data_IF_447247310376
#
_entry.id   IF_447247310376
#
_cell.length_a   1.000
_cell.length_b   1.000
_cell.length_c   1.000
_cell.angle_alpha   90.00
_cell.angle_beta   90.00
_cell.angle_gamma   90.00
#
_symmetry.space_group_name_H-M   'P 1'
#
loop_
_entity.id
_entity.type
_entity.pdbx_description
1 polymer ?
#
# COMPACT_ATOMS: atom_id res chain seq x y z
N UNK A 1 -19.06 13.44 -6.56
CA UNK A 1 -17.66 13.09 -6.54
C UNK A 1 -16.87 14.24 -6.43
N UNK A 2 -16.04 14.46 -5.38
CA UNK A 2 -14.85 15.25 -4.96
C UNK A 2 -14.32 15.51 -6.28
N UNK A 3 -13.73 16.10 -7.31
CA UNK A 3 -12.90 16.02 -8.81
C UNK A 3 -11.41 15.60 -8.05
N UNK A 4 -10.74 15.81 -6.79
CA UNK A 4 -9.92 15.34 -6.23
C UNK A 4 -9.66 14.12 -6.80
N UNK A 5 -10.50 13.20 -6.18
CA UNK A 5 -10.41 11.64 -6.05
C UNK A 5 -10.18 10.99 -7.66
N UNK A 6 -10.59 11.64 -8.31
CA UNK A 6 -10.46 11.18 -10.34
C UNK A 6 -9.18 11.58 -10.16
N UNK A 7 -8.68 13.07 -9.76
CA UNK A 7 -7.50 13.60 -10.08
C UNK A 7 -6.04 13.05 -10.24
N UNK A 8 -6.40 12.66 -8.21
CA UNK A 8 -5.16 11.68 -7.78
C UNK A 8 -5.10 10.70 -8.63
N UNK A 9 -6.23 9.85 -8.50
CA UNK A 9 -6.79 8.39 -8.81
C UNK A 9 -5.90 7.73 -10.27
N UNK A 10 -4.84 8.66 -11.00
CA UNK A 10 -5.11 8.46 -12.26
C UNK A 10 -3.50 7.82 -12.37
N UNK A 11 -2.54 7.56 -11.11
CA UNK A 11 -1.60 6.87 -11.64
C UNK A 11 -1.01 7.11 -10.06
N UNK A 12 0.15 6.33 -9.53
CA UNK A 12 0.60 5.47 -8.31
C UNK A 12 1.25 6.81 -7.82
N UNK A 13 2.13 7.53 -8.34
CA UNK A 13 2.73 8.87 -8.14
C UNK A 13 1.61 9.84 -7.60
N UNK A 14 0.77 9.74 -8.08
CA UNK A 14 -0.66 11.05 -7.71
C UNK A 14 -1.35 10.46 -6.24
N UNK A 15 -1.19 9.34 -6.31
CA UNK A 15 -2.38 8.71 -5.07
C UNK A 15 -1.34 8.95 -4.05
N UNK A 16 0.59 8.41 -4.20
CA UNK A 16 1.32 8.30 -3.12
C UNK A 16 1.42 10.12 -2.66
N UNK A 17 1.60 10.73 -3.78
CA UNK A 17 1.88 12.29 -3.40
C UNK A 17 0.29 12.93 -2.10
N UNK A 18 -0.45 12.34 -2.80
CA UNK A 18 -1.87 12.56 -2.14
C UNK A 18 -2.18 12.82 -0.61
N UNK A 19 -1.44 11.25 -0.43
CA UNK A 19 -1.69 10.46 0.93
C UNK A 19 -0.14 10.99 2.07
N UNK A 20 1.00 11.31 1.11
CA UNK A 20 1.70 12.13 1.71
C UNK A 20 1.36 13.56 2.12
N UNK A 21 0.66 14.20 1.76
CA UNK A 21 0.39 15.56 1.60
C UNK A 21 -0.47 15.77 2.43
N UNK A 22 -1.58 14.62 2.19
CA UNK A 22 -2.85 14.68 3.41
C UNK A 22 -2.40 14.46 5.20
N UNK A 23 -1.11 13.14 5.10
CA UNK A 23 -0.99 12.76 6.52
C UNK A 23 -0.15 14.22 6.81
N UNK A 24 0.79 14.47 6.01
CA UNK A 24 1.73 15.93 6.65
C UNK A 24 0.97 16.72 7.06
N UNK A 25 -0.09 17.10 6.75
CA UNK A 25 -1.43 18.02 7.10
C UNK A 25 -1.96 17.59 7.88
N UNK A 26 -2.77 16.62 8.09
CA UNK A 26 -3.34 16.22 9.55
C UNK A 26 -2.35 14.75 9.94
N UNK A 27 -1.79 15.05 10.73
CA UNK A 27 -0.67 13.86 11.43
C UNK A 27 -1.06 13.02 12.10
N UNK A 28 -2.63 13.69 12.62
CA UNK A 28 -3.50 12.49 13.69
C UNK A 28 -4.40 11.50 12.87
N UNK A 29 -4.17 12.00 11.15
CA UNK A 29 -4.56 10.66 10.51
C UNK A 29 -3.68 9.51 10.20
N UNK A 30 -3.31 8.96 11.15
CA UNK A 30 -1.30 8.15 11.14
C UNK A 30 -1.65 7.33 9.54
N UNK A 31 -2.97 6.62 9.30
CA UNK A 31 -2.80 6.01 8.01
C UNK A 31 -1.90 6.48 6.87
N UNK A 32 -2.43 8.28 6.41
CA UNK A 32 -2.90 8.63 5.23
C UNK A 32 -0.84 8.62 5.19
N UNK A 33 0.10 8.56 6.51
CA UNK A 33 1.37 8.12 5.95
C UNK A 33 1.68 7.29 5.98
N UNK A 34 0.99 5.92 5.99
CA UNK A 34 1.25 5.08 6.10
C UNK A 34 1.15 4.44 4.68
N UNK A 35 0.04 4.47 4.35
CA UNK A 35 -0.68 4.32 3.11
C UNK A 35 0.59 5.18 1.61
N UNK A 36 0.92 6.18 2.27
CA UNK A 36 1.93 7.01 1.31
C UNK A 36 3.43 6.44 1.10
N UNK A 37 4.42 6.00 2.18
CA UNK A 37 5.19 4.88 2.17
C UNK A 37 5.37 3.40 1.88
N UNK A 38 3.73 3.38 1.80
CA UNK A 38 3.72 1.85 1.12
C UNK A 38 3.10 1.83 -0.11
N UNK A 39 3.11 2.99 -0.69
CA UNK A 39 2.56 2.97 -2.02
C UNK A 39 4.19 4.19 -3.01
N UNK A 40 4.82 4.05 -2.43
CA UNK A 40 5.82 3.93 -2.56
C UNK A 40 6.81 3.22 -3.27
N UNK A 41 6.69 1.73 -2.04
CA UNK A 41 6.95 0.73 -2.46
C UNK A 41 6.32 -0.38 -3.73
N UNK A 42 5.33 0.03 -3.63
CA UNK A 42 3.98 -0.44 -4.85
C UNK A 42 4.53 0.14 -6.05
N UNK A 43 5.08 1.31 -6.04
CA UNK A 43 5.98 2.04 -6.98
C UNK A 43 7.24 1.95 -7.55
N UNK A 44 7.87 1.45 -7.07
CA UNK A 44 9.18 0.62 -6.88
C UNK A 44 8.83 -0.57 -7.55
N UNK A 45 8.05 -1.47 -6.83
CA UNK A 45 7.84 -2.92 -7.38
C UNK A 45 7.33 -2.93 -8.89
N UNK A 46 6.58 -1.85 -9.62
CA UNK A 46 6.20 -1.67 -10.73
C UNK A 46 7.16 -1.25 -11.59
N UNK A 47 8.06 -0.28 -11.15
CA UNK A 47 8.99 0.16 -12.29
C UNK A 47 10.26 -0.99 -12.39
N UNK A 48 10.30 -2.00 -11.36
CA UNK A 48 11.23 -3.17 -11.80
C UNK A 48 11.30 -4.26 -12.53
N UNK A 49 9.47 -4.25 -13.01
CA UNK A 49 9.24 -5.40 -13.82
C UNK A 49 9.53 -4.89 -15.13
N UNK A 50 10.33 -3.64 -15.33
CA UNK A 50 10.78 -2.97 -16.84
C UNK A 50 12.48 -3.22 -16.76
N UNK A 51 12.72 -3.82 -15.44
CA UNK A 51 13.97 -4.23 -16.23
C UNK A 51 14.67 -5.38 -15.05
N UNK A 52 16.62 -5.29 -15.85
CA UNK A 52 16.89 -7.12 -15.18
C UNK A 52 16.58 -7.02 -13.74
N UNK A 53 16.75 -7.98 -13.28
CA UNK A 53 16.51 -9.49 -13.89
C UNK A 53 14.80 -9.62 -14.04
N UNK A 54 13.74 -9.07 -13.55
CA UNK A 54 12.61 -9.59 -14.16
C UNK A 54 12.34 -9.56 -15.74
N UNK A 55 12.79 -8.55 -15.91
CA UNK A 55 13.07 -8.99 -18.08
C UNK A 55 13.16 -10.25 -18.61
N UNK A 56 14.63 -10.86 -17.55
CA UNK A 56 14.69 -12.16 -18.09
C UNK A 56 14.05 -13.47 -17.31
N UNK A 57 13.66 -13.14 -15.99
CA UNK A 57 13.09 -13.94 -15.77
C UNK A 57 11.27 -14.12 -16.15
N UNK A 58 10.64 -13.12 -16.23
CA UNK A 58 9.47 -13.10 -16.51
C UNK A 58 9.08 -12.65 -17.78
N UNK A 59 8.54 -13.64 -18.79
CA UNK A 59 7.67 -12.92 -20.55
C UNK A 59 6.75 -11.52 -20.13
N UNK A 60 7.17 -11.03 -20.90
CA UNK A 60 6.44 -9.19 -21.14
C UNK A 60 4.94 -9.66 -20.83
N UNK A 61 4.66 -10.16 -21.41
CA UNK A 61 2.67 -10.92 -20.95
C UNK A 61 2.90 -10.73 -19.29
N UNK A 62 3.39 -11.52 -18.74
CA UNK A 62 3.67 -12.34 -17.81
C UNK A 62 3.91 -10.28 -16.46
N UNK A 63 5.01 -9.95 -16.83
CA UNK A 63 5.19 -8.46 -16.48
C UNK A 63 4.41 -7.78 -16.42
N UNK A 64 3.22 -7.67 -17.43
CA UNK A 64 2.16 -6.44 -17.45
C UNK A 64 0.88 -6.60 -16.87
N UNK A 65 1.09 -7.90 -16.66
CA UNK A 65 -0.55 -8.50 -16.45
C UNK A 65 -0.03 -8.18 -14.76
N UNK A 66 1.25 -8.63 -13.91
CA UNK A 66 1.50 -7.70 -12.47
C UNK A 66 1.40 -6.88 -12.35
N UNK A 67 1.71 -6.08 -13.92
CA UNK A 67 2.00 -4.72 -13.47
C UNK A 67 0.31 -4.12 -13.23
N UNK A 68 -0.55 -4.51 -13.69
CA UNK A 68 -1.56 -4.47 -13.77
C UNK A 68 -2.77 -4.95 -12.58
N UNK A 69 -2.15 -5.83 -12.00
CA UNK A 69 -2.85 -6.24 -11.02
C UNK A 69 -2.35 -5.26 -9.87
N UNK A 70 -0.91 -4.37 -9.57
CA UNK A 70 -0.63 -3.66 -8.55
C UNK A 70 -1.08 -2.15 -8.51
N UNK A 71 -1.63 -1.92 -10.18
CA UNK A 71 -2.29 -0.72 -10.42
C UNK A 71 -3.87 -0.75 -10.10
N UNK A 72 -4.37 -1.58 -10.36
CA UNK A 72 -5.42 -2.09 -10.03
C UNK A 72 -6.22 -2.19 -8.68
N UNK A 73 -5.12 -3.00 -8.14
CA UNK A 73 -5.36 -3.20 -6.29
C UNK A 73 -4.75 -1.87 -5.74
N UNK A 74 -4.29 -0.91 -6.10
CA UNK A 74 -3.52 0.29 -5.63
C UNK A 74 -4.85 1.45 -6.15
N UNK A 75 -5.33 1.57 -7.35
CA UNK A 75 -6.64 1.94 -7.99
C UNK A 75 -7.74 2.07 -7.02
N UNK A 76 -7.98 0.76 -6.37
CA UNK A 76 -9.21 -0.06 -5.68
C UNK A 76 -9.31 0.88 -4.48
N UNK A 77 -7.95 0.54 -3.82
CA UNK A 77 -7.73 1.16 -2.71
C UNK A 77 -7.76 2.57 -2.64
N UNK A 78 -7.33 3.57 -3.11
CA UNK A 78 -7.36 4.75 -3.21
C UNK A 78 -8.76 5.53 -3.23
N UNK A 79 -9.74 5.03 -4.48
CA UNK A 79 -10.91 5.10 -4.50
C UNK A 79 -11.72 5.01 -3.24
N UNK A 80 -11.36 4.05 -2.49
CA UNK A 80 -12.15 3.61 -0.69
C UNK A 80 -11.69 4.81 0.15
N UNK A 81 -10.23 4.51 0.16
CA UNK A 81 -10.35 5.50 1.67
C UNK A 81 -9.99 7.39 1.24
N UNK A 82 -9.35 7.69 -0.02
CA UNK A 82 -8.91 8.70 -0.03
C UNK A 82 -10.34 9.97 0.01
N UNK A 83 -11.77 9.40 -0.22
CA UNK A 83 -12.60 10.28 -0.26
C UNK A 83 -13.02 10.06 1.25
N UNK A 84 -13.04 9.60 2.40
CA UNK A 84 -12.74 9.42 3.81
C UNK A 84 -12.06 10.36 4.33
N UNK A 85 -11.06 10.58 3.50
CA UNK A 85 -9.94 11.77 3.93
C UNK A 85 -10.15 12.92 3.65
N UNK A 86 -10.90 13.31 2.61
CA UNK A 86 -11.66 14.29 2.04
C UNK A 86 -12.93 14.80 3.02
N UNK A 87 -13.25 14.13 3.22
CA UNK A 87 -14.78 14.28 3.93
C UNK A 87 -13.96 14.91 5.68
N UNK A 88 -12.40 13.92 6.17
CA UNK A 88 -12.45 14.26 7.49
C UNK A 88 -11.53 15.76 7.05
N UNK A 89 -11.30 16.32 6.12
CA UNK A 89 -10.29 17.17 5.90
C UNK A 89 -11.27 18.67 5.78
N UNK A 90 -13.14 18.32 5.72
CA UNK A 90 -13.67 19.32 5.14
C UNK A 90 -14.67 19.22 6.64
N UNK A 91 -14.13 18.36 7.36
CA UNK A 91 -14.92 18.27 8.65
C UNK A 91 -14.26 19.20 9.44
N UNK A 92 -12.71 19.26 9.46
CA UNK A 92 -12.14 20.21 10.37
C UNK A 92 -12.53 21.72 10.24
N UNK A 93 -13.20 21.77 9.11
CA UNK A 93 -13.16 22.95 8.15
C UNK A 93 -14.75 23.66 8.62
N UNK A 94 -15.41 22.85 8.74
CA UNK A 94 -16.95 23.16 8.68
C UNK A 94 -17.79 22.92 9.85
N UNK A 95 -17.00 21.60 11.32
CA UNK A 95 -17.92 20.71 12.39
C UNK A 95 -18.57 19.90 11.44
N UNK A 96 -19.04 19.87 9.91
CA UNK A 96 -19.52 18.79 9.70
C UNK A 96 -19.49 17.59 9.07
N UNK A 97 -20.08 16.17 10.05
CA UNK A 97 -19.88 15.42 9.17
C UNK A 97 -20.93 14.46 8.47
N UNK A 98 -20.62 14.18 7.43
CA UNK A 98 -21.98 13.94 6.45
C UNK A 98 -21.85 12.30 5.87
N UNK A 99 -22.17 11.82 7.12
CA UNK A 99 -22.13 9.97 6.68
C UNK A 99 -22.43 9.29 5.31
N UNK A 100 -23.69 9.92 5.03
CA UNK A 100 -24.41 9.50 3.13
C UNK A 100 -23.82 9.87 2.74
N UNK A 101 -22.79 10.87 2.48
CA UNK A 101 -21.96 10.91 1.36
C UNK A 101 -21.08 10.21 1.06
N UNK A 102 -20.59 9.25 2.52
CA UNK A 102 -19.16 8.17 2.36
C UNK A 102 -20.39 7.15 2.05
N UNK A 103 -21.12 6.86 2.29
CA UNK A 103 -22.10 5.33 2.07
C UNK A 103 -22.39 6.00 0.08
N UNK A 104 -22.55 6.57 0.10
CA UNK A 104 -22.72 7.41 -1.79
C UNK A 104 -21.00 6.93 -2.37
N UNK A 105 -20.20 7.11 -1.74
CA UNK A 105 -18.73 6.82 -2.24
C UNK A 105 -18.66 5.12 -1.84
N UNK A 106 -19.64 4.80 -1.28
CA UNK A 106 -19.82 3.22 -0.74
C UNK A 106 -17.84 2.80 0.65
N UNK A 107 -18.11 3.90 1.08
CA UNK A 107 -17.70 3.36 2.56
C UNK A 107 -18.33 2.57 3.07
N UNK A 108 -17.38 1.59 3.53
CA UNK A 108 -18.26 0.57 4.49
C UNK A 108 -18.82 0.88 5.38
N UNK A 109 -19.88 0.03 6.75
CA UNK A 109 -20.69 0.36 7.61
C UNK A 109 -19.70 0.58 8.58
N UNK A 110 -18.67 -0.56 8.28
CA UNK A 110 -17.30 -0.88 9.33
C UNK A 110 -16.54 0.89 9.56
N UNK A 111 -16.31 1.05 8.42
CA UNK A 111 -15.53 2.48 8.44
C UNK A 111 -16.33 3.51 9.34
N UNK A 112 -17.46 3.76 8.58
CA UNK A 112 -18.46 4.67 8.95
C UNK A 112 -18.62 4.54 10.69
N UNK A 113 -18.18 3.73 11.52
CA UNK A 113 -18.98 3.20 12.52
C UNK A 113 -17.37 3.94 13.42
N UNK A 114 -16.03 3.44 12.58
CA UNK A 114 -15.19 3.24 13.43
C UNK A 114 -14.09 4.80 13.10
N UNK A 115 -14.73 5.87 11.91
CA UNK A 115 -14.55 7.15 12.20
C UNK A 115 -15.58 8.19 13.04
N UNK A 116 -16.86 7.50 13.45
CA UNK A 116 -17.60 7.97 14.44
C UNK A 116 -17.03 7.84 15.68
N UNK A 117 -16.61 6.77 16.04
CA UNK A 117 -15.71 6.40 17.20
C UNK A 117 -14.44 7.13 17.31
N UNK A 118 -13.72 7.44 16.13
CA UNK A 118 -12.73 8.49 16.06
C UNK A 118 -12.75 10.08 16.17
N UNK A 119 -13.96 10.58 16.20
CA UNK A 119 -14.50 11.66 16.03
C UNK A 119 -14.47 12.33 17.87
N UNK A 120 -15.33 11.02 18.23
CA UNK A 120 -15.15 11.08 19.79
C UNK A 120 -14.14 10.81 21.00
N UNK A 121 -13.71 9.70 20.43
CA UNK A 121 -12.94 9.12 21.01
C UNK A 121 -11.30 9.48 21.05
N UNK A 122 -10.78 10.13 20.14
CA UNK A 122 -9.58 10.57 19.45
C UNK A 122 -8.65 9.57 19.29
N UNK A 123 -8.85 8.07 19.16
CA UNK A 123 -8.26 7.08 19.61
C UNK A 123 -7.50 6.74 18.16
N UNK A 124 -6.45 7.48 17.71
CA UNK A 124 -5.42 7.70 16.08
C UNK A 124 -4.70 6.13 15.78
N UNK A 125 -4.54 4.95 16.57
CA UNK A 125 -3.79 3.35 16.66
C UNK A 125 -5.31 2.73 16.58
N UNK A 126 -6.36 2.94 17.27
CA UNK A 126 -7.80 2.60 16.26
C UNK A 126 -8.39 2.73 14.84
N UNK A 127 -8.47 3.94 14.49
CA UNK A 127 -8.45 4.27 13.56
C UNK A 127 -7.54 4.15 11.93
N UNK A 128 -6.09 4.25 12.47
CA UNK A 128 -4.93 3.55 12.01
C UNK A 128 -5.21 2.14 11.57
N UNK A 129 -5.29 1.12 12.50
CA UNK A 129 -5.87 -0.04 12.10
C UNK A 129 -7.32 -0.39 11.73
N UNK A 130 -8.29 0.25 12.27
CA UNK A 130 -9.18 0.10 11.20
C UNK A 130 -9.09 0.66 9.52
N UNK A 131 -8.48 1.37 9.07
CA UNK A 131 -8.16 1.83 7.95
C UNK A 131 -7.66 0.49 6.92
N UNK A 132 -6.67 0.08 8.33
CA UNK A 132 -5.62 -1.57 7.36
C UNK A 132 -6.72 -2.26 7.15
N UNK A 133 -7.45 -3.00 7.87
CA UNK A 133 -8.11 -3.42 8.06
C UNK A 133 -9.23 -3.64 7.24
N UNK A 134 -10.40 -2.61 6.80
CA UNK A 134 -10.72 -2.26 5.77
C UNK A 134 -10.10 -2.23 4.46
N UNK A 135 -9.46 -1.71 3.79
CA UNK A 135 -8.17 -1.73 3.28
C UNK A 135 -8.16 -3.24 2.56
N UNK A 136 -7.83 -4.38 3.39
CA UNK A 136 -7.48 -5.43 3.31
C UNK A 136 -8.58 -6.45 3.11
N UNK A 137 -9.90 -6.01 3.70
CA UNK A 137 -11.25 -7.21 3.56
C UNK A 137 -11.69 -6.74 2.09
N UNK A 138 -11.55 -5.07 2.06
CA UNK A 138 -11.98 -4.77 0.56
C UNK A 138 -11.27 -5.24 -0.80
N UNK A 139 -9.89 -5.39 -0.57
CA UNK A 139 -9.54 -5.98 -1.66
C UNK A 139 -9.88 -7.68 -1.43
N UNK A 140 -9.77 -8.33 -0.28
CA UNK A 140 -9.87 -9.26 -0.63
C UNK A 140 -11.69 -9.66 -1.27
N UNK A 141 -12.45 -8.79 -1.23
CA UNK A 141 -13.63 -9.00 -1.28
C UNK A 141 -13.86 -8.88 -3.00
N UNK A 142 -13.45 -7.91 -3.52
CA UNK A 142 -12.86 -6.66 -4.85
C UNK A 142 -12.38 -7.44 -5.48
N UNK A 143 -11.28 -8.13 -5.53
CA UNK A 143 -9.91 -8.67 -5.73
C UNK A 143 -10.15 -10.31 -6.24
N UNK A 144 -10.11 -10.91 -5.01
CA UNK A 144 -10.27 -12.17 -4.81
C UNK A 144 -11.29 -13.14 -5.26
N UNK A 145 -12.66 -12.30 -4.97
CA UNK A 145 -13.60 -13.33 -5.45
C UNK A 145 -14.52 -13.33 -6.52
N UNK A 146 -13.53 -13.27 -7.24
CA UNK A 146 -14.17 -13.77 -8.95
C UNK A 146 -13.06 -14.61 -9.77
N UNK A 147 -13.82 -15.83 -9.93
CA UNK A 147 -13.32 -16.85 -10.37
C UNK A 147 -11.87 -17.43 -10.95
N UNK A 148 -12.03 -16.60 -12.84
CA UNK A 148 -11.05 -16.94 -13.58
C UNK A 148 -10.02 -15.81 -13.07
N UNK A 149 -9.96 -13.85 -12.45
CA UNK A 149 -8.74 -13.32 -12.25
C UNK A 149 -8.29 -13.76 -11.05
N UNK A 150 -9.40 -14.29 -10.12
CA UNK A 150 -8.77 -14.66 -8.62
C UNK A 150 -7.45 -16.06 -8.86
N UNK A 151 -7.85 -17.17 -9.73
CA UNK A 151 -6.66 -18.02 -10.16
C UNK A 151 -5.39 -17.15 -10.18
N UNK A 152 -5.48 -16.35 -11.35
CA UNK A 152 -4.11 -15.64 -12.49
C UNK A 152 -3.91 -14.79 -11.08
N UNK A 153 -4.46 -14.12 -10.46
CA UNK A 153 -3.85 -13.62 -9.48
C UNK A 153 -3.16 -13.74 -7.95
N UNK A 154 -3.67 -15.26 -7.58
CA UNK A 154 -3.34 -16.20 -6.71
C UNK A 154 -1.85 -16.51 -7.22
N UNK A 155 -1.86 -17.12 -8.21
CA UNK A 155 -0.67 -17.82 -9.00
C UNK A 155 0.55 -16.49 -9.38
N UNK A 156 0.09 -15.26 -9.92
CA UNK A 156 0.72 -14.21 -9.60
C UNK A 156 1.93 -13.75 -8.15
N UNK A 157 0.32 -13.54 -7.42
CA UNK A 157 1.16 -13.48 -6.38
C UNK A 157 2.21 -14.18 -5.07
N UNK A 158 1.76 -15.42 -5.76
CA UNK A 158 2.71 -16.68 -5.21
C UNK A 158 4.03 -16.66 -6.06
N UNK A 159 4.01 -16.11 -7.05
CA UNK A 159 4.81 -15.34 -7.85
C UNK A 159 6.06 -14.38 -7.41
N UNK A 160 5.06 -13.26 -7.18
CA UNK A 160 5.47 -11.93 -6.51
C UNK A 160 6.56 -12.90 -5.24
N UNK A 161 5.88 -13.62 -4.38
CA UNK A 161 6.05 -13.57 -2.92
C UNK A 161 7.40 -14.63 -2.72
N UNK A 162 7.37 -15.52 -4.13
CA UNK A 162 8.63 -16.20 -4.46
C UNK A 162 10.03 -15.34 -4.87
N UNK A 163 9.73 -14.58 -5.52
CA UNK A 163 11.14 -13.92 -5.34
C UNK A 163 10.89 -12.42 -4.69
N UNK A 164 11.94 -13.05 -3.82
CA UNK A 164 13.20 -12.44 -2.40
C UNK A 164 12.59 -10.75 -2.39
N UNK A 165 12.93 -10.36 -3.89
CA UNK A 165 12.65 -8.90 -4.24
C UNK A 165 10.95 -8.25 -3.80
N UNK A 166 10.17 -8.85 -4.01
CA UNK A 166 8.37 -8.67 -3.72
C UNK A 166 8.02 -8.59 -2.50
N UNK A 167 8.59 -9.72 -2.06
CA UNK A 167 8.79 -10.28 -0.45
C UNK A 167 9.13 -9.24 0.73
N UNK A 168 9.37 -7.87 0.18
CA UNK A 168 9.94 -6.89 1.37
C UNK A 168 9.20 -5.31 1.14
N UNK A 169 8.72 -4.97 2.09
CA UNK A 169 8.49 -3.37 2.21
C UNK A 169 9.02 -2.76 3.11
N UNK A 170 10.05 -1.93 2.00
CA UNK A 170 11.26 -1.01 2.42
C UNK A 170 11.09 0.37 2.89
N UNK A 171 11.23 1.05 4.28
CA UNK A 171 11.55 2.09 5.16
C UNK A 171 12.97 2.78 4.90
N UNK A 172 12.98 3.59 4.11
CA UNK A 172 15.14 4.23 4.45
C UNK A 172 14.61 5.37 5.24
N UNK A 173 15.61 5.53 6.08
CA UNK A 173 16.86 6.58 6.57
C UNK A 173 17.41 7.69 5.79
N UNK A 174 17.44 8.74 5.82
CA UNK A 174 18.27 9.65 5.37
C UNK A 174 19.58 9.64 6.24
N UNK A 175 20.54 9.86 5.46
CA UNK A 175 20.81 9.59 4.54
C UNK A 175 20.42 7.69 3.20
N UNK A 176 19.71 7.69 2.50
CA UNK A 176 19.57 6.80 2.07
C UNK A 176 21.37 5.18 1.35
N UNK A 177 21.28 4.72 2.45
CA UNK A 177 22.15 3.70 2.52
C UNK A 177 21.64 2.28 3.19
N UNK A 178 22.71 1.33 2.64
CA UNK A 178 21.78 0.06 2.92
C UNK A 178 22.33 -0.67 3.74
N UNK A 179 22.47 0.10 5.46
CA UNK A 179 22.22 0.02 7.06
C UNK A 179 21.26 1.00 7.34
N UNK A 180 20.47 1.52 6.41
CA UNK A 180 19.45 2.56 6.86
C UNK A 180 18.07 2.48 6.10
N UNK A 181 18.07 1.21 5.76
CA UNK A 181 17.16 0.23 4.95
C UNK A 181 16.36 -0.18 6.23
N UNK A 182 15.14 -0.20 6.68
CA UNK A 182 14.16 -0.87 7.53
C UNK A 182 13.32 -1.42 6.81
N UNK A 183 12.43 -2.64 7.23
CA UNK A 183 10.97 -2.97 6.41
C UNK A 183 10.70 -4.29 6.46
N UNK A 184 9.35 -4.93 6.73
CA UNK A 184 9.23 -5.78 6.82
C UNK A 184 8.85 -7.00 5.66
N UNK A 185 9.22 -8.12 5.87
CA UNK A 185 8.71 -9.31 4.73
C UNK A 185 7.24 -9.67 4.08
N UNK A 186 6.40 -9.68 3.17
CA UNK A 186 5.51 -10.42 3.07
C UNK A 186 5.72 -11.79 2.85
N UNK A 187 4.69 -12.24 3.89
CA UNK A 187 4.53 -13.84 3.75
C UNK A 187 2.99 -14.24 3.60
N UNK A 188 2.64 -15.17 2.97
CA UNK A 188 1.17 -15.64 2.67
C UNK A 188 0.37 -14.25 2.59
N UNK A 189 0.85 -13.81 1.44
CA UNK A 189 0.47 -12.75 1.18
C UNK A 189 -1.21 -12.59 0.10
N UNK A 190 -1.63 -13.89 0.12
CA UNK A 190 -2.96 -14.41 -0.59
C UNK A 190 -4.01 -14.12 0.87
N UNK A 191 -3.35 -14.11 2.36
CA UNK A 191 -4.34 -14.09 3.22
C UNK A 191 -4.67 -13.16 3.91
N UNK A 192 -5.84 -12.87 3.59
CA UNK A 192 -6.21 -10.99 4.45
C UNK A 192 -5.76 -10.69 5.85
N UNK A 193 -5.60 -12.01 6.81
CA UNK A 193 -5.14 -11.44 7.97
C UNK A 193 -3.71 -11.33 7.77
N UNK A 194 -2.60 -12.07 7.03
CA UNK A 194 -1.61 -12.01 6.93
C UNK A 194 -0.94 -10.51 6.28
N UNK A 195 -1.99 -10.13 5.61
CA UNK A 195 -1.90 -8.65 4.84
C UNK A 195 -2.26 -7.89 6.78
N UNK A 196 -3.23 -7.69 6.88
CA UNK A 196 -3.69 -7.17 8.10
C UNK A 196 -2.30 -7.06 9.11
N UNK A 197 -1.96 -8.12 9.83
CA UNK A 197 -1.00 -8.10 10.15
C UNK A 197 0.38 -7.43 9.88
N UNK A 198 0.72 -7.51 8.62
CA UNK A 198 1.47 -7.03 7.77
C UNK A 198 1.63 -5.24 7.92
N UNK A 199 0.16 -5.04 7.65
CA UNK A 199 0.03 -3.53 7.77
C UNK A 199 0.01 -2.89 9.18
N UNK A 200 -0.30 -3.80 10.32
CA UNK A 200 0.24 -3.66 11.64
C UNK A 200 1.67 -3.09 11.83
N UNK A 201 2.30 -4.50 11.53
CA UNK A 201 3.92 -4.24 11.99
C UNK A 201 5.09 -2.68 11.20
N UNK A 202 3.80 -2.61 9.71
CA UNK A 202 5.05 -1.67 9.24
C UNK A 202 4.06 0.10 10.02
N UNK A 203 2.87 -0.11 10.23
CA UNK A 203 2.24 1.05 11.35
C UNK A 203 3.11 1.42 12.37
N UNK A 204 3.45 -0.25 13.33
CA UNK A 204 4.45 -0.03 14.45
C UNK A 204 6.20 0.67 13.70
N UNK A 205 6.14 0.02 12.88
CA UNK A 205 7.57 0.51 11.95
C UNK A 205 7.82 1.91 11.59
N UNK A 206 6.73 2.70 11.08
CA UNK A 206 6.52 3.58 10.73
C UNK A 206 6.95 5.05 11.70
N UNK A 207 5.89 4.42 12.66
CA UNK A 207 5.59 5.18 14.30
C UNK A 207 6.56 4.66 15.32
N UNK A 208 7.52 4.00 15.05
CA UNK A 208 8.66 3.48 15.95
C UNK A 208 9.45 4.88 16.78
N UNK A 209 9.60 5.33 18.23
CA UNK A 209 9.73 6.04 18.31
C UNK A 209 11.21 7.05 18.05
N UNK A 210 12.22 6.23 17.92
CA UNK A 210 13.24 6.35 17.32
C UNK A 210 13.54 6.32 15.65
N UNK A 211 12.75 5.98 14.72
CA UNK A 211 12.84 6.15 13.71
C UNK A 211 11.88 6.60 12.61
N UNK A 212 10.67 6.60 13.38
CA UNK A 212 9.59 8.09 12.79
C UNK A 212 9.87 9.68 11.82
N UNK A 213 10.81 10.29 13.12
CA UNK A 213 11.46 11.05 12.44
C UNK A 213 11.79 11.21 11.13
N UNK A 214 12.40 10.39 10.69
CA UNK A 214 14.07 9.95 9.77
C UNK A 214 12.68 9.60 8.73
N UNK A 215 11.77 8.71 9.19
CA UNK A 215 10.97 8.15 7.86
C UNK A 215 10.05 9.11 7.20
N UNK A 216 9.52 10.19 8.03
CA UNK A 216 9.31 11.23 7.73
C UNK A 216 9.81 12.31 6.66
N UNK A 217 10.81 12.35 7.30
CA UNK A 217 11.98 13.01 7.08
C UNK A 217 12.25 13.05 5.30
N UNK A 218 12.19 11.50 5.14
CA UNK A 218 12.56 10.69 3.86
C UNK A 218 11.42 11.03 3.19
N UNK A 219 10.20 11.04 3.22
CA UNK A 219 8.78 11.34 2.65
C UNK A 219 8.71 12.48 2.50
N UNK A 220 8.94 13.71 2.91
CA UNK A 220 9.21 15.07 2.68
C UNK A 220 10.22 15.62 2.04
N UNK A 221 11.28 15.12 2.21
CA UNK A 221 12.40 15.45 1.01
C UNK A 221 12.79 15.01 -0.22
N UNK A 222 12.02 13.77 -0.25
CA UNK A 222 12.41 12.74 -1.61
C UNK A 222 11.25 12.61 -2.37
N UNK A 223 11.35 13.51 -3.93
CA UNK A 223 9.99 13.01 -4.34
C UNK A 223 9.68 12.06 -5.03
N UNK A 224 8.62 11.13 -4.90
CA UNK A 224 8.61 10.03 -5.10
C UNK A 224 8.15 10.03 -6.93
N UNK A 225 8.73 9.28 -7.33
CA UNK A 225 9.41 9.11 -8.73
C UNK A 225 8.81 7.68 -9.24
N UNK A 226 8.61 6.48 -8.37
CA UNK A 226 8.00 5.46 -8.09
C UNK A 226 9.45 4.39 -8.59
N UNK A 227 10.82 4.85 -8.46
CA UNK A 227 12.02 4.78 -9.09
C UNK A 227 12.88 4.13 -7.70
N UNK A 228 13.59 2.83 -8.04
CA UNK A 228 14.48 2.34 -7.07
C UNK A 228 15.79 4.19 -6.74
N UNK A 229 15.87 4.83 -7.48
CA UNK A 229 16.71 5.78 -7.64
C UNK A 229 15.97 6.90 -6.17
N UNK A 230 14.59 6.75 -6.02
CA UNK A 230 14.29 7.65 -4.60
C UNK A 230 15.01 7.10 -3.35
N UNK A 231 15.47 5.55 -3.30
CA UNK A 231 16.04 4.81 -2.27
C UNK A 231 17.54 5.23 -2.23
N UNK A 232 18.43 5.70 -3.16
CA UNK A 232 19.84 6.12 -3.08
C UNK A 232 20.47 4.68 -3.82
N UNK A 233 19.55 3.75 -4.18
CA UNK A 233 20.06 2.46 -4.83
C UNK A 233 20.14 2.86 -6.20
N UNK A 234 21.44 2.02 -6.47
CA UNK A 234 22.61 2.33 -7.74
C UNK A 234 21.56 2.19 -9.22
N UNK A 235 21.32 1.31 -9.08
CA UNK A 235 20.06 0.26 -9.91
C UNK A 235 19.03 0.94 -10.32
N UNK A 236 19.11 2.00 -10.90
CA UNK A 236 18.03 2.90 -11.45
C UNK A 236 16.86 2.62 -12.85
N UNK A 237 15.59 2.07 -12.36
CA UNK A 237 14.93 1.98 -13.00
C UNK A 237 14.56 3.36 -13.50
N UNK A 238 13.65 3.35 -14.96
CA UNK A 238 13.62 4.93 -14.99
C UNK A 238 11.57 5.62 -14.18
N UNK A 239 11.91 6.51 -14.28
CA UNK A 239 10.73 6.94 -13.57
C UNK A 239 9.10 6.46 -14.20
N UNK A 240 8.52 6.08 -13.02
CA UNK A 240 7.15 5.65 -13.20
C UNK A 240 6.35 5.87 -14.76
N UNK A 241 6.19 7.77 -14.44
CA UNK A 241 5.43 7.90 -15.61
C UNK A 241 6.18 7.62 -17.06
N UNK A 242 7.56 7.39 -16.80
CA UNK A 242 7.92 7.45 -18.10
C UNK A 242 7.98 5.90 -18.82
N UNK A 243 7.30 4.68 -17.99
CA UNK A 243 7.66 3.39 -18.12
C UNK A 243 6.39 2.79 -18.60
N UNK A 244 5.09 3.68 -17.39
CA UNK A 244 3.51 3.27 -17.42
C UNK A 244 2.88 4.12 -17.64
N UNK A 245 1.84 4.10 -18.83
CA UNK A 245 0.64 5.14 -19.32
C UNK A 245 -0.20 5.13 -17.97
N UNK A 246 -1.16 6.64 -17.72
CA UNK A 246 -2.05 6.51 -16.55
C UNK A 246 -3.02 5.59 -17.64
N UNK A 247 -3.55 4.99 -16.45
CA UNK A 247 -4.50 4.22 -16.62
C UNK A 247 -6.55 4.32 -16.37
N UNK A 248 -7.00 4.42 -17.04
CA UNK A 248 -8.53 4.47 -16.61
C UNK A 248 -8.99 2.96 -16.31
N UNK A 249 -10.05 3.11 -15.28
CA UNK A 249 -10.42 1.90 -14.76
C UNK A 249 -12.07 2.03 -14.80
N UNK A 250 -12.16 0.76 -15.13
CA UNK A 250 -13.78 0.69 -15.33
C UNK A 250 -14.14 0.59 -13.76
N UNK A 251 -15.65 0.83 -13.40
CA UNK A 251 -16.19 1.56 -11.96
C UNK A 251 -16.47 -0.39 -11.86
N UNK A 252 -16.36 -0.63 -10.09
CA UNK A 252 -16.60 -1.57 -10.16
C UNK A 252 -17.84 -1.38 -9.37
N UNK A 253 -18.67 -2.44 -9.24
CA UNK A 253 -20.01 -2.72 -7.89
C UNK A 253 -19.79 -2.77 -6.79
N UNK A 254 -19.83 -2.03 -6.13
CA UNK A 254 -19.54 -1.51 -4.60
C UNK A 254 -20.51 -2.45 -3.54
N UNK A 255 -19.82 -3.44 -3.22
CA UNK A 255 -20.36 -4.12 -1.98
C UNK A 255 -19.47 -4.01 -0.82
N UNK A 256 -20.72 -3.84 0.10
CA UNK A 256 -19.82 -3.93 1.74
C UNK A 256 -19.65 -4.89 2.42
N UNK A 257 -18.12 -5.53 2.59
CA UNK A 257 -17.77 -6.69 2.58
C UNK A 257 -18.18 -6.88 4.20
N UNK A 258 -18.39 -5.87 4.85
CA UNK A 258 -19.03 -6.15 6.60
C UNK A 258 -20.30 -6.84 6.60
N UNK A 259 -20.85 -5.87 5.95
CA UNK A 259 -22.55 -7.24 5.69
C UNK A 259 -22.43 -8.63 6.27
N UNK A 260 -21.32 -8.92 5.37
CA UNK A 260 -21.28 -10.77 4.98
C UNK A 260 -20.49 -11.03 6.16
N UNK A 261 -20.00 -10.58 7.37
CA UNK A 261 -19.25 -10.77 8.13
C UNK A 261 -19.47 -10.54 10.14
N UNK A 262 -19.17 -11.58 11.03
CA UNK A 262 -19.46 -11.39 11.93
C UNK A 262 -18.89 -10.35 13.03
N UNK A 263 -19.71 -9.44 13.71
CA UNK A 263 -19.01 -8.08 14.49
C UNK A 263 -17.58 -8.62 14.99
N UNK A 264 -18.12 -9.22 16.01
CA UNK A 264 -17.11 -10.05 16.82
C UNK A 264 -15.87 -10.70 16.04
N UNK A 265 -16.01 -11.69 14.90
CA UNK A 265 -14.56 -11.59 14.32
C UNK A 265 -13.92 -10.64 13.80
N UNK A 266 -14.65 -9.54 13.27
CA UNK A 266 -13.83 -8.10 12.72
C UNK A 266 -13.04 -7.52 13.89
N UNK A 267 -13.76 -7.45 15.13
CA UNK A 267 -13.32 -6.58 16.30
C UNK A 267 -12.06 -7.61 16.76
N UNK A 268 -12.07 -8.93 16.79
CA UNK A 268 -10.62 -9.65 16.92
C UNK A 268 -9.59 -9.53 16.15
N UNK A 269 -9.78 -9.11 14.70
CA UNK A 269 -8.53 -8.15 13.94
C UNK A 269 -7.80 -6.55 14.92
N UNK A 270 -8.47 -6.24 16.13
CA UNK A 270 -7.81 -5.13 16.37
C UNK A 270 -7.05 -6.06 17.72
N UNK A 271 -6.87 -6.70 17.71
CA UNK A 271 -5.55 -7.49 18.83
C UNK A 271 -4.52 -6.85 18.75
N UNK A 272 -3.38 -6.24 19.43
CA UNK A 272 -2.18 -5.65 19.51
C UNK A 272 -1.21 -6.56 19.15
N UNK A 273 -0.24 -6.51 18.26
CA UNK A 273 0.55 -7.23 18.51
C UNK A 273 1.41 -7.49 19.72
N UNK A 274 2.17 -9.09 19.75
CA UNK A 274 2.92 -8.91 21.43
C UNK A 274 4.21 -8.28 21.89
N UNK A 275 4.75 -8.40 20.63
CA UNK A 275 5.92 -7.45 20.44
C UNK A 275 6.40 -6.82 19.16
N UNK A 276 6.82 -5.37 19.10
CA UNK A 276 7.23 -5.35 17.57
C UNK A 276 8.92 -4.78 17.76
N UNK A 277 9.69 -5.39 17.13
CA UNK A 277 11.14 -5.03 16.93
C UNK A 277 11.20 -4.67 15.35
N UNK A 278 11.92 -3.09 15.31
CA UNK A 278 12.34 -3.02 13.72
C UNK A 278 13.21 -3.75 13.42
N UNK A 279 13.16 -4.31 12.05
CA UNK A 279 14.61 -5.44 11.39
C UNK A 279 14.86 -4.38 10.58
N UNK A 280 16.36 -4.17 10.10
CA UNK A 280 17.24 -3.92 9.17
C UNK A 280 16.86 -5.08 7.72
N UNK A 281 16.79 -4.65 6.63
CA UNK A 281 16.72 -5.12 5.73
C UNK A 281 17.55 -4.85 4.34
N UNK A 282 18.67 -6.11 4.26
CA UNK A 282 19.72 -5.47 3.44
C UNK A 282 19.51 -5.64 1.98
N UNK A 283 19.39 -5.41 1.08
CA UNK A 283 18.81 -5.10 -0.14
C UNK A 283 19.67 -5.55 -1.19
N UNK A 284 20.86 -5.82 -1.02
CA UNK A 284 21.65 -6.08 -1.89
C UNK A 284 21.67 -7.81 -1.82
N UNK A 285 21.24 -8.55 -0.36
CA UNK A 285 21.07 -9.92 -0.47
C UNK A 285 19.47 -10.66 -1.49
N UNK A 286 18.41 -9.51 -1.46
CA UNK A 286 17.93 -9.87 -2.25
C UNK A 286 18.21 -9.57 -3.80
N UNK A 287 18.98 -8.47 -4.03
CA UNK A 287 19.47 -8.07 -5.49
C UNK A 287 20.47 -9.54 -5.46
N UNK A 288 21.11 -10.31 -5.43
CA UNK A 288 21.86 -10.96 -5.32
C UNK A 288 21.36 -12.55 -5.92
N UNK A 289 20.59 -12.56 -4.67
CA UNK A 289 19.43 -14.04 -5.17
C UNK A 289 18.95 -14.18 -6.41
N UNK A 290 18.21 -12.79 -6.83
CA UNK A 290 17.70 -12.69 -7.75
C UNK A 290 18.64 -12.92 -9.40
N UNK A 291 19.90 -11.64 -9.15
CA UNK A 291 21.07 -12.20 -10.17
C UNK A 291 21.04 -13.86 -9.92
N UNK A 292 21.35 -14.32 -8.89
CA UNK A 292 21.88 -16.05 -9.38
C UNK A 292 20.59 -16.70 -10.10
N UNK A 293 19.68 -16.35 -9.42
CA UNK A 293 18.39 -17.23 -9.72
C UNK A 293 18.70 -16.35 -11.60
N UNK A 294 18.71 -15.32 -12.27
CA UNK A 294 19.09 -14.82 -13.13
C UNK A 294 19.89 -15.55 -14.24
N UNK A 295 20.85 -16.16 -14.07
CA UNK A 295 21.96 -16.46 -13.90
C UNK A 295 21.88 -17.98 -14.15
N UNK A 296 21.21 -18.60 -13.40
CA UNK A 296 21.08 -19.91 -13.63
C UNK A 296 19.73 -19.93 -14.80
N UNK A 297 18.88 -19.31 -15.13
CA UNK A 297 17.77 -19.35 -15.77
C UNK A 297 18.32 -19.15 -17.55
N UNK A 298 19.37 -18.30 -17.42
CA UNK A 298 20.46 -18.01 -18.99
C UNK A 298 21.21 -18.86 -19.44
N UNK A 299 21.19 -20.23 -19.06
CA UNK A 299 21.98 -20.88 -19.21
C UNK A 299 20.83 -22.06 -20.07
N UNK A 300 19.46 -21.76 -19.91
CA UNK A 300 18.74 -22.98 -20.02
C UNK A 300 17.90 -22.45 -21.74
#
# INVERSE_FOLDING_TARGET
>A
MDRRVATFNVDNIARTKAYEQFGRKHPEIRWARLAGMVSRNAGWNLTDLTIEPFRSLLSRSTRQNIAWIYERANWLIFRDAYPQLLMYEAYKRTGKWQVLSLQEHGVSIFMIREWNRFLEEKDEWRLLIALIINEQMMVEERLFQRSKVEAFFQSALYKMESYLHFSHVLFPQLPCTVNTMYGECVKNFANPIKRIELGKRLAHLLYHPTLQYSFHQFMDEVEPTGSRGDYGITRKSLPLRVVYPRCSHANVVQTDWYESQQPEKVERLFTPLEVFKPKKVNVYVAQMELAWLNWLTKDK
#
